data_IF_309931217252
#
_entry.id   IF_309931217252
#
_cell.length_a   1.000
_cell.length_b   1.000
_cell.length_c   1.000
_cell.angle_alpha   90.00
_cell.angle_beta   90.00
_cell.angle_gamma   90.00
#
_symmetry.space_group_name_H-M   'P 1'
#
loop_
_entity.id
_entity.type
_entity.pdbx_description
1 polymer ?
#
# COMPACT_ATOMS: atom_id res chain seq x y z
N UNK A 1 -22.09 29.54 34.02
CA UNK A 1 -21.36 28.31 34.40
C UNK A 1 -21.66 27.53 33.62
N UNK A 2 -22.86 26.69 33.92
CA UNK A 2 -23.02 25.77 33.00
C UNK A 2 -23.52 25.73 31.36
N UNK A 3 -23.13 26.97 30.43
CA UNK A 3 -22.58 27.20 29.41
C UNK A 3 -21.42 27.35 28.86
N UNK A 4 -20.46 27.59 29.96
CA UNK A 4 -18.96 27.63 29.30
C UNK A 4 -18.71 25.98 29.77
N UNK A 5 -19.45 25.30 30.34
CA UNK A 5 -18.90 23.63 29.99
C UNK A 5 -19.42 22.79 28.47
N UNK A 6 -20.93 23.42 28.41
CA UNK A 6 -21.34 23.00 26.92
C UNK A 6 -20.64 23.59 26.26
N UNK A 7 -19.61 24.93 25.61
CA UNK A 7 -18.90 25.51 24.53
C UNK A 7 -17.69 24.76 24.65
N UNK A 8 -17.03 23.76 26.11
CA UNK A 8 -16.08 23.28 26.01
C UNK A 8 -16.62 22.08 25.81
N UNK A 9 -17.27 21.51 25.99
CA UNK A 9 -17.52 19.73 25.37
C UNK A 9 -18.08 20.07 23.82
N UNK A 10 -18.09 20.99 23.14
CA UNK A 10 -18.51 20.89 21.85
C UNK A 10 -17.11 21.28 20.73
N UNK A 11 -16.38 22.10 21.69
CA UNK A 11 -15.19 22.27 20.79
C UNK A 11 -14.46 21.29 20.95
N UNK A 12 -14.26 20.61 22.01
CA UNK A 12 -13.53 18.65 21.83
C UNK A 12 -14.29 18.02 21.19
N UNK A 13 -15.36 18.21 20.66
CA UNK A 13 -16.25 17.39 19.73
C UNK A 13 -15.67 17.50 18.57
N UNK A 14 -15.57 19.17 18.02
CA UNK A 14 -14.84 19.83 16.90
C UNK A 14 -13.49 18.67 16.90
N UNK A 15 -12.78 19.31 17.91
CA UNK A 15 -11.51 18.34 17.51
C UNK A 15 -11.19 17.15 17.06
N UNK A 16 -11.97 16.11 17.63
CA UNK A 16 -11.96 14.50 17.41
C UNK A 16 -12.44 14.59 15.85
N UNK A 17 -13.09 15.30 15.49
CA UNK A 17 -13.93 15.23 14.03
C UNK A 17 -12.76 15.68 12.89
N UNK A 18 -12.09 16.50 13.20
CA UNK A 18 -10.70 17.24 12.65
C UNK A 18 -10.04 16.06 12.63
N UNK A 19 -9.55 15.37 13.26
CA UNK A 19 -8.23 14.15 13.30
C UNK A 19 -8.33 13.86 12.01
N UNK A 20 -7.48 14.17 11.15
CA UNK A 20 -6.96 12.99 9.64
C UNK A 20 -7.20 12.08 9.97
N UNK A 21 -8.25 11.05 9.22
CA UNK A 21 -8.32 9.99 9.10
C UNK A 21 -7.48 8.83 8.25
N UNK A 22 -6.24 8.59 8.56
CA UNK A 22 -5.50 7.76 7.31
C UNK A 22 -6.25 6.63 6.85
N UNK A 23 -5.59 7.02 5.20
CA UNK A 23 -6.65 5.96 4.68
C UNK A 23 -5.74 4.99 4.06
N UNK A 24 -6.48 3.85 4.22
CA UNK A 24 -5.60 2.41 3.91
C UNK A 24 -6.04 2.26 2.15
N UNK A 25 -5.12 1.79 1.54
CA UNK A 25 -4.76 1.95 0.25
C UNK A 25 -5.49 0.30 -0.17
N UNK A 26 -5.67 -0.04 -0.81
CA UNK A 26 -5.76 -1.46 -1.53
C UNK A 26 -5.01 -1.50 -2.59
N UNK A 27 -3.97 -2.25 -2.76
CA UNK A 27 -2.99 -2.43 -3.95
C UNK A 27 -2.88 -3.65 -4.52
N UNK A 28 -3.06 -3.30 -6.35
CA UNK A 28 -3.75 -4.42 -7.05
C UNK A 28 -2.79 -4.45 -8.41
N UNK A 29 -2.11 -5.50 -8.21
CA UNK A 29 -0.87 -5.88 -9.60
C UNK A 29 -1.07 -7.44 -10.28
N UNK A 30 -0.46 -7.59 -10.96
CA UNK A 30 0.16 -8.67 -11.61
C UNK A 30 1.48 -8.79 -12.39
N UNK A 31 1.91 -10.26 -12.68
CA UNK A 31 3.21 -10.18 -12.82
C UNK A 31 2.79 -11.34 -14.26
N UNK A 32 3.11 -11.21 -15.61
CA UNK A 32 3.27 -11.86 -16.89
C UNK A 32 4.61 -12.73 -17.12
N UNK A 33 4.42 -13.82 -17.70
CA UNK A 33 5.48 -14.28 -17.99
C UNK A 33 5.82 -14.17 -19.86
N UNK A 34 6.44 -14.68 -20.38
CA UNK A 34 6.94 -15.05 -22.05
C UNK A 34 5.65 -15.85 -22.48
N UNK A 35 5.03 -16.99 -21.70
CA UNK A 35 3.92 -17.42 -22.28
C UNK A 35 2.71 -17.08 -21.41
N UNK A 36 2.49 -15.98 -20.27
CA UNK A 36 1.15 -15.68 -19.91
C UNK A 36 1.74 -15.38 -18.57
N UNK A 37 0.55 -15.56 -17.78
CA UNK A 37 0.40 -15.11 -16.02
C UNK A 37 1.31 -15.82 -15.48
N UNK A 38 2.11 -15.65 -14.63
CA UNK A 38 2.52 -16.51 -13.56
C UNK A 38 2.37 -16.24 -12.10
N UNK A 39 2.25 -17.87 -12.02
CA UNK A 39 1.79 -17.74 -10.82
C UNK A 39 3.08 -18.56 -9.99
N UNK A 40 2.90 -18.30 -8.33
CA UNK A 40 3.87 -18.92 -7.21
C UNK A 40 4.93 -17.65 -7.34
N UNK A 41 4.81 -16.70 -7.78
CA UNK A 41 5.66 -15.67 -8.12
C UNK A 41 6.33 -14.84 -6.98
N UNK A 42 7.20 -14.64 -5.92
CA UNK A 42 7.12 -14.05 -4.72
C UNK A 42 6.96 -12.24 -5.09
N UNK A 43 6.44 -11.81 -4.43
CA UNK A 43 5.96 -10.53 -4.44
C UNK A 43 6.28 -9.52 -2.65
N UNK A 44 7.26 -8.80 -2.35
CA UNK A 44 7.31 -8.15 -1.29
C UNK A 44 7.10 -6.59 -1.65
N UNK A 45 6.50 -6.30 -0.33
CA UNK A 45 6.22 -5.17 -0.64
C UNK A 45 7.00 -3.93 0.81
N UNK A 46 7.80 -3.30 1.07
CA UNK A 46 9.36 -2.71 1.37
C UNK A 46 8.44 -1.46 1.83
N UNK A 47 8.60 -0.57 2.65
CA UNK A 47 8.69 0.72 3.04
C UNK A 47 9.97 1.62 3.12
N UNK A 48 9.77 2.51 2.06
CA UNK A 48 11.42 3.45 2.59
C UNK A 48 11.28 4.12 3.56
N UNK A 49 12.17 4.05 4.77
CA UNK A 49 12.15 4.87 5.85
C UNK A 49 13.36 6.09 5.19
N UNK A 50 12.95 7.03 6.14
CA UNK A 50 13.84 8.13 5.68
C UNK A 50 15.63 8.20 5.79
N UNK A 51 16.05 7.10 6.62
CA UNK A 51 16.91 6.55 6.30
C UNK A 51 17.62 6.05 4.97
N UNK A 52 16.68 5.80 4.27
CA UNK A 52 16.66 5.25 3.07
C UNK A 52 16.85 3.92 3.29
N UNK A 53 16.52 3.39 4.58
CA UNK A 53 16.49 1.62 4.63
C UNK A 53 15.13 0.95 4.22
N UNK A 54 15.05 -0.42 3.56
CA UNK A 54 13.80 -0.39 3.23
C UNK A 54 13.53 -1.71 4.49
N UNK A 55 12.16 -1.42 4.35
CA UNK A 55 11.04 -2.18 5.97
C UNK A 55 10.38 -2.82 5.17
N UNK A 56 10.23 -4.58 5.31
CA UNK A 56 8.91 -5.38 5.39
C UNK A 56 7.95 -4.98 6.00
N UNK A 57 6.93 -4.69 4.78
CA UNK A 57 5.40 -4.44 5.51
C UNK A 57 4.62 -5.69 4.87
N UNK A 58 4.59 -6.27 3.75
CA UNK A 58 3.75 -7.36 3.50
C UNK A 58 4.62 -8.42 2.65
N UNK A 59 4.41 -9.58 2.46
CA UNK A 59 4.70 -10.04 1.24
C UNK A 59 3.67 -11.36 1.06
N UNK A 60 3.67 -11.55 -0.74
CA UNK A 60 2.74 -13.00 -0.97
C UNK A 60 3.30 -13.43 -2.27
N UNK A 61 2.36 -14.09 -2.91
CA UNK A 61 2.75 -14.76 -4.12
C UNK A 61 1.96 -14.64 -4.99
N UNK A 62 2.14 -14.64 -6.21
CA UNK A 62 1.01 -14.33 -7.69
C UNK A 62 0.07 -15.73 -7.32
N UNK A 63 -1.34 -15.53 -7.77
CA UNK A 63 -2.37 -16.86 -8.09
C UNK A 63 -2.23 -16.96 -9.13
N UNK A 64 -3.11 -18.18 -9.77
CA UNK A 64 -2.62 -18.53 -11.03
C UNK A 64 -3.27 -17.72 -12.61
N UNK A 65 -3.82 -16.92 -11.95
CA UNK A 65 -3.61 -15.56 -13.29
C UNK A 65 -2.76 -14.54 -12.75
N UNK A 66 -1.97 -14.98 -12.62
CA UNK A 66 -0.64 -13.98 -12.36
C UNK A 66 -0.79 -13.05 -11.18
N UNK A 67 -2.24 -12.84 -10.46
CA UNK A 67 -2.59 -11.65 -10.02
C UNK A 67 -2.20 -11.52 -8.51
N UNK A 68 -1.33 -10.34 -7.55
CA UNK A 68 -1.50 -10.42 -6.53
C UNK A 68 -1.81 -8.85 -5.94
N UNK A 69 -2.47 -8.71 -4.61
CA UNK A 69 -2.69 -7.78 -4.26
C UNK A 69 -2.18 -7.92 -2.75
N UNK A 70 -2.28 -6.50 -2.02
CA UNK A 70 -2.13 -6.11 -0.67
C UNK A 70 -3.00 -4.75 -0.22
N UNK A 71 -3.74 -5.46 1.29
CA UNK A 71 -4.84 -4.49 1.69
C UNK A 71 -4.09 -3.41 2.52
N UNK A 72 -4.55 -2.64 2.82
CA UNK A 72 -4.98 -1.81 4.20
C UNK A 72 -3.23 -1.34 4.04
N UNK A 73 -2.82 -0.58 2.62
CA UNK A 73 -1.04 -0.03 2.69
C UNK A 73 -1.68 1.36 3.11
N UNK A 74 -0.84 1.80 4.06
CA UNK A 74 -0.42 3.64 4.16
C UNK A 74 0.21 4.17 2.76
N UNK A 75 -0.39 5.40 2.87
CA UNK A 75 0.23 6.29 1.72
C UNK A 75 1.86 6.35 1.82
N UNK A 76 2.62 6.59 1.16
CA UNK A 76 4.07 6.85 1.38
C UNK A 76 5.26 6.06 0.15
N UNK A 77 5.99 6.10 0.29
CA UNK A 77 7.45 5.65 -0.73
C UNK A 77 7.46 3.96 -0.16
N UNK A 78 7.31 3.55 -1.20
CA UNK A 78 7.72 1.51 -1.13
C UNK A 78 8.48 1.49 -2.18
N UNK A 79 9.27 0.06 -2.49
CA UNK A 79 10.08 -0.50 -2.61
C UNK A 79 8.90 -2.22 -3.34
N UNK A 80 8.48 -2.15 -4.43
CA UNK A 80 8.07 -3.58 -4.80
C UNK A 80 8.81 -4.53 -5.48
N UNK A 81 9.36 -5.95 -4.32
CA UNK A 81 10.30 -6.24 -4.85
C UNK A 81 9.30 -7.93 -5.69
N UNK A 82 10.08 -8.12 -6.86
CA UNK A 82 9.29 -8.88 -7.78
C UNK A 82 10.02 -10.04 -7.99
N UNK A 83 10.69 -11.33 -7.46
CA UNK A 83 11.63 -12.12 -8.58
C UNK A 83 12.67 -11.71 -7.93
N UNK A 84 12.75 -10.83 -7.15
CA UNK A 84 14.48 -10.55 -7.06
C UNK A 84 14.75 -8.89 -7.05
N UNK A 85 13.51 -8.47 -8.44
CA UNK A 85 13.96 -7.50 -8.71
C UNK A 85 12.85 -6.32 -8.06
N UNK A 86 13.70 -4.52 -7.69
CA UNK A 86 12.95 -4.56 -6.99
C UNK A 86 12.57 -2.90 -8.06
N UNK A 87 11.49 -2.43 -7.90
CA UNK A 87 10.48 -1.48 -8.78
C UNK A 87 10.02 -0.06 -7.63
N UNK A 88 10.75 0.87 -7.49
CA UNK A 88 9.75 1.95 -6.86
C UNK A 88 8.23 2.32 -6.94
N UNK A 89 7.56 2.73 -5.93
CA UNK A 89 6.24 2.17 -6.10
C UNK A 89 5.84 3.87 -4.93
N UNK A 90 5.11 4.76 -4.98
CA UNK A 90 4.59 5.89 -4.43
C UNK A 90 3.24 5.11 -3.96
N UNK A 91 3.01 4.63 -3.49
CA UNK A 91 1.13 4.54 -2.92
C UNK A 91 0.51 5.69 -2.05
N UNK A 92 -0.72 5.71 -2.89
CA UNK A 92 -1.08 6.85 -3.19
C UNK A 92 -2.23 6.76 -1.77
N UNK A 93 -3.05 8.14 -1.41
CA UNK A 93 -4.02 8.05 -0.14
C UNK A 93 -5.42 7.73 -1.18
N UNK A 94 -5.93 6.62 -1.89
CA UNK A 94 -6.85 6.06 -2.62
C UNK A 94 -7.68 4.73 -1.72
N UNK A 95 -8.46 4.49 -2.12
CA UNK A 95 -9.74 3.43 -1.92
C UNK A 95 -8.73 2.06 -2.79
N UNK A 96 -8.61 2.13 -3.64
CA UNK A 96 -7.97 0.92 -4.95
C UNK A 96 -6.67 2.13 -5.49
N UNK A 97 -5.61 1.15 -5.61
CA UNK A 97 -4.50 1.72 -6.42
C UNK A 97 -3.87 0.57 -7.33
N UNK A 98 -4.35 0.45 -8.99
CA UNK A 98 -3.69 -0.25 -9.89
C UNK A 98 -2.57 -0.34 -10.12
N UNK A 99 -1.65 -1.23 -10.07
CA UNK A 99 -0.28 -1.51 -10.83
C UNK A 99 -0.48 -1.79 -11.87
N UNK A 100 0.49 -1.45 -12.61
CA UNK A 100 0.52 -1.85 -14.29
C UNK A 100 1.50 -3.20 -14.19
N UNK A 101 0.73 -3.90 -14.88
CA UNK A 101 1.20 -5.49 -14.96
C UNK A 101 2.94 -5.80 -15.36
N UNK A 102 3.89 -6.17 -14.82
CA UNK A 102 4.99 -6.27 -15.02
C UNK A 102 5.90 -7.42 -15.54
N UNK A 103 6.50 -7.38 -16.66
CA UNK A 103 6.71 -8.17 -17.63
C UNK A 103 7.68 -9.12 -16.79
N UNK A 104 8.24 -10.14 -16.64
CA UNK A 104 9.10 -10.66 -15.74
C UNK A 104 9.83 -11.50 -17.19
N UNK A 105 11.53 -10.74 -17.11
CA UNK A 105 12.27 -11.22 -18.32
C UNK A 105 12.86 -12.18 -17.88
N UNK A 106 12.77 -13.31 -18.77
CA UNK A 106 13.94 -14.75 -18.62
C UNK A 106 14.80 -14.72 -18.92
N UNK A 107 15.76 -14.20 -17.79
CA UNK A 107 16.71 -14.56 -17.79
C UNK A 107 17.67 -16.13 -17.45
#
# INVERSE_FOLDING_TARGET
>A
MRYKLLCLVLLLEMLVVSTPILRATDLRGGVVGFAGPLVGVGVALFEVKPNKRFHLVRQTVTAPDGKYHFTKVHSGQYVLRIGGINYPLEVRDTQIQDIPFIAKRRD
#
